data_IF_704352047787
#
_entry.id   IF_704352047787
#
_cell.length_a   1.000
_cell.length_b   1.000
_cell.length_c   1.000
_cell.angle_alpha   90.00
_cell.angle_beta   90.00
_cell.angle_gamma   90.00
#
_symmetry.space_group_name_H-M   'P 1'
#
loop_
_entity.id
_entity.type
_entity.pdbx_description
1 polymer ?
#
# COMPACT_ATOMS: atom_id res chain seq x y z
N UNK A 1 30.22 37.56 23.34
CA UNK A 1 29.25 38.62 22.88
C UNK A 1 29.03 37.23 21.83
N UNK A 2 27.61 37.23 20.77
CA UNK A 2 27.17 35.87 20.32
C UNK A 2 27.73 35.76 19.06
N UNK A 3 27.64 34.67 18.61
CA UNK A 3 28.11 33.83 17.36
C UNK A 3 27.33 34.25 16.05
N UNK A 4 27.34 34.70 15.09
CA UNK A 4 26.45 34.91 13.85
C UNK A 4 25.96 33.39 13.33
N UNK A 5 24.80 33.38 13.91
CA UNK A 5 23.95 32.44 13.62
C UNK A 5 23.67 32.61 11.52
N UNK A 6 24.27 31.51 11.10
CA UNK A 6 24.59 31.66 9.84
C UNK A 6 23.35 31.54 9.29
N UNK A 7 22.66 31.95 9.06
CA UNK A 7 20.64 32.45 8.27
C UNK A 7 21.13 31.93 6.79
N UNK A 8 20.98 30.48 7.11
CA UNK A 8 20.69 29.73 5.68
C UNK A 8 19.96 30.51 4.81
N UNK A 9 19.37 30.69 3.98
CA UNK A 9 18.93 31.06 3.12
C UNK A 9 17.21 30.68 3.30
N UNK A 10 16.16 30.54 2.80
CA UNK A 10 14.75 29.87 2.96
C UNK A 10 14.67 29.73 1.39
N UNK A 11 15.38 28.91 0.73
CA UNK A 11 14.52 28.99 -0.42
C UNK A 11 15.48 27.52 -1.42
N UNK A 12 15.63 26.38 -0.36
CA UNK A 12 15.84 24.79 -0.65
C UNK A 12 14.79 23.76 -0.68
N UNK A 13 15.12 22.90 -1.18
CA UNK A 13 13.79 21.86 -0.89
C UNK A 13 13.49 21.61 0.35
N UNK A 14 12.02 21.37 1.31
CA UNK A 14 12.06 20.62 2.16
C UNK A 14 12.61 19.26 2.69
N UNK A 15 13.27 19.69 3.66
CA UNK A 15 14.00 17.91 4.06
C UNK A 15 13.00 17.22 4.89
N UNK A 16 12.98 15.76 4.80
CA UNK A 16 12.37 15.09 5.38
C UNK A 16 12.20 15.31 7.21
N UNK A 17 13.00 15.69 7.94
CA UNK A 17 12.28 16.60 9.26
C UNK A 17 11.33 17.45 8.93
N UNK A 18 11.26 18.33 8.40
CA UNK A 18 10.45 19.78 7.94
C UNK A 18 9.12 18.83 7.37
N UNK A 19 9.00 18.09 6.47
CA UNK A 19 7.80 17.23 6.17
C UNK A 19 7.15 16.42 7.25
N UNK A 20 8.12 16.17 8.27
CA UNK A 20 7.50 15.57 9.11
C UNK A 20 6.43 16.00 10.15
N UNK A 21 7.49 17.61 10.80
CA UNK A 21 6.57 18.75 11.43
C UNK A 21 5.84 19.14 10.43
N UNK A 22 5.20 19.25 9.08
CA UNK A 22 4.58 19.82 8.50
C UNK A 22 3.13 18.31 9.01
N UNK A 23 2.89 17.44 8.53
CA UNK A 23 2.70 16.16 9.02
C UNK A 23 1.62 15.84 10.75
N UNK A 24 2.47 16.33 11.51
CA UNK A 24 2.14 16.54 13.36
C UNK A 24 1.35 17.93 12.80
N UNK A 25 1.98 18.97 12.24
CA UNK A 25 0.81 20.28 12.45
C UNK A 25 -0.43 19.88 12.12
N UNK A 26 -0.67 19.54 10.59
CA UNK A 26 -1.75 19.46 10.53
C UNK A 26 -2.88 18.02 11.07
N UNK A 27 -2.10 16.85 11.32
CA UNK A 27 -2.74 16.25 12.74
C UNK A 27 -3.42 17.09 14.15
N UNK A 28 -2.54 17.76 14.78
CA UNK A 28 -2.79 19.01 15.65
C UNK A 28 -3.94 19.61 14.77
N UNK A 29 -4.40 20.02 13.73
CA UNK A 29 -5.30 21.24 13.15
C UNK A 29 -4.91 22.24 13.08
N UNK A 30 -3.33 22.58 12.91
CA UNK A 30 -2.68 24.12 13.00
C UNK A 30 -2.93 24.42 11.44
N UNK A 31 -2.97 25.71 11.75
CA UNK A 31 -3.09 26.68 10.46
C UNK A 31 -1.67 26.82 9.76
N UNK A 32 -1.69 26.67 8.45
CA UNK A 32 -0.40 26.47 7.83
C UNK A 32 0.63 27.70 7.68
N UNK A 33 0.33 28.81 8.33
CA UNK A 33 1.09 29.64 8.68
C UNK A 33 1.87 29.48 10.00
N UNK A 34 0.98 29.31 10.92
CA UNK A 34 1.70 28.33 12.21
C UNK A 34 2.99 26.85 11.93
N UNK A 35 2.59 26.34 11.21
CA UNK A 35 3.41 25.49 11.15
C UNK A 35 4.37 26.06 9.80
N UNK A 36 4.10 26.63 9.24
CA UNK A 36 5.10 27.79 8.67
C UNK A 36 6.14 27.93 9.47
N UNK A 37 5.67 28.75 10.07
CA UNK A 37 6.95 29.93 11.29
C UNK A 37 7.20 28.72 11.82
N UNK A 38 7.08 27.38 12.39
CA UNK A 38 7.92 26.20 13.26
C UNK A 38 8.47 25.67 12.62
N UNK A 39 8.67 25.68 11.38
CA UNK A 39 9.64 24.90 10.75
C UNK A 39 11.00 26.40 9.56
N UNK A 40 10.25 27.77 10.24
CA UNK A 40 11.26 28.56 9.83
C UNK A 40 11.35 28.72 8.12
N UNK A 41 9.97 28.45 7.49
CA UNK A 41 9.70 28.44 6.25
C UNK A 41 8.65 29.62 5.41
N UNK A 42 8.15 29.94 4.37
CA UNK A 42 7.14 31.06 4.04
C UNK A 42 5.90 29.91 3.84
N UNK A 43 4.88 30.52 4.74
CA UNK A 43 3.07 29.98 4.59
C UNK A 43 3.44 29.28 2.64
N UNK A 44 3.56 29.85 2.33
CA UNK A 44 3.01 29.51 0.55
C UNK A 44 4.22 28.08 0.17
N UNK A 45 5.15 27.69 0.84
CA UNK A 45 5.67 26.13 0.99
C UNK A 45 5.13 25.17 1.19
N UNK A 46 4.38 25.53 2.73
CA UNK A 46 4.14 24.71 3.25
C UNK A 46 2.37 24.01 2.31
N UNK A 47 1.36 25.19 2.02
CA UNK A 47 0.53 25.23 1.20
C UNK A 47 0.93 24.44 -0.10
N UNK A 48 2.03 25.09 -0.74
CA UNK A 48 2.10 24.32 -2.38
C UNK A 48 2.92 22.94 -1.85
N UNK A 49 3.14 22.59 -0.86
CA UNK A 49 3.68 21.25 -0.47
C UNK A 49 2.43 20.14 -0.48
N UNK A 50 2.03 20.63 0.58
CA UNK A 50 0.37 20.14 1.16
C UNK A 50 -0.44 19.86 -0.09
N UNK A 51 -0.33 19.96 -0.81
CA UNK A 51 -1.43 20.50 -2.43
C UNK A 51 -0.55 19.67 -3.33
N UNK A 52 0.33 19.96 -3.50
CA UNK A 52 0.57 18.91 -3.78
C UNK A 52 0.99 17.01 -4.06
N UNK A 53 1.13 16.82 -2.86
CA UNK A 53 0.88 15.95 -2.20
C UNK A 53 0.21 14.90 -1.32
N UNK A 54 -1.54 15.42 -1.74
CA UNK A 54 -2.75 14.75 -1.65
C UNK A 54 -3.20 16.00 -0.41
N UNK A 55 -3.32 16.71 -0.46
CA UNK A 55 -4.08 17.86 0.13
C UNK A 55 -3.97 17.63 1.69
N UNK A 56 -4.80 18.34 2.67
CA UNK A 56 -4.64 18.82 4.01
C UNK A 56 -4.66 17.24 4.65
N UNK A 57 -5.95 16.60 4.03
CA UNK A 57 -6.46 15.38 4.55
C UNK A 57 -5.69 14.14 4.28
N UNK A 58 -4.91 14.18 3.03
CA UNK A 58 -4.16 13.24 2.78
C UNK A 58 -2.55 13.27 2.60
N UNK A 59 -2.07 14.29 3.44
CA UNK A 59 -1.13 14.72 3.48
C UNK A 59 -0.13 13.58 4.03
N UNK A 60 1.12 13.36 3.73
CA UNK A 60 1.98 12.62 4.54
C UNK A 60 3.42 13.22 4.00
N UNK A 61 4.23 13.46 5.17
CA UNK A 61 5.68 13.75 4.64
C UNK A 61 6.77 12.81 4.53
N UNK A 62 6.58 11.65 4.23
CA UNK A 62 7.22 10.31 4.19
C UNK A 62 7.01 10.00 2.40
N UNK A 63 5.80 10.24 2.43
CA UNK A 63 5.42 9.97 1.05
C UNK A 63 6.00 11.37 -0.28
N UNK A 64 5.78 12.72 0.52
CA UNK A 64 5.87 13.61 -0.21
C UNK A 64 7.32 13.50 -0.08
N UNK A 65 8.37 13.07 0.59
CA UNK A 65 9.52 13.00 0.28
C UNK A 65 10.30 12.10 -0.53
N UNK A 66 9.70 11.15 -0.92
CA UNK A 66 9.86 9.86 -1.56
C UNK A 66 9.60 10.16 -3.09
N UNK A 67 8.03 10.96 -3.31
CA UNK A 67 7.75 11.40 -4.65
C UNK A 67 8.99 12.85 -5.01
N UNK A 68 9.31 13.49 -4.33
CA UNK A 68 10.47 14.15 -4.16
C UNK A 68 11.38 13.65 -4.64
N UNK A 69 11.91 13.11 -4.22
CA UNK A 69 13.67 12.46 -4.07
C UNK A 69 13.18 11.72 -5.86
N UNK A 70 12.01 10.89 -6.32
CA UNK A 70 11.96 10.29 -7.49
C UNK A 70 11.80 11.42 -8.63
N UNK A 71 11.32 12.73 -8.66
CA UNK A 71 11.71 13.65 -9.57
C UNK A 71 12.72 14.34 -9.46
N UNK A 72 13.67 14.07 -8.53
CA UNK A 72 14.76 14.74 -8.73
C UNK A 72 15.52 13.45 -9.55
N UNK A 73 15.79 12.40 -9.00
CA UNK A 73 16.00 11.52 -10.28
C UNK A 73 15.91 11.00 -11.33
N UNK A 74 14.70 11.36 -11.81
CA UNK A 74 13.81 11.62 -13.42
C UNK A 74 14.64 12.85 -13.85
N UNK A 75 15.13 13.77 -13.05
CA UNK A 75 16.14 15.01 -13.88
C UNK A 75 17.26 15.10 -13.56
N UNK A 76 17.88 14.17 -12.86
CA UNK A 76 19.47 13.83 -12.96
C UNK A 76 19.27 12.57 -14.64
N UNK A 77 18.64 11.67 -14.52
CA UNK A 77 18.64 11.00 -15.60
C UNK A 77 18.34 11.56 -17.28
N UNK A 78 17.44 12.40 -17.22
CA UNK A 78 17.08 13.80 -18.17
C UNK A 78 18.27 14.35 -18.29
N UNK A 79 19.20 14.61 -18.08
CA UNK A 79 20.91 15.23 -18.29
C UNK A 79 21.41 13.93 -19.48
N UNK A 80 21.37 14.67 -20.42
CA UNK A 80 21.75 13.94 -21.58
C UNK A 80 23.01 13.50 -21.78
N UNK A 81 23.58 12.15 -21.43
CA UNK A 81 24.88 11.64 -21.31
C UNK A 81 24.74 10.49 -20.56
N UNK A 82 24.45 9.12 -21.52
CA UNK A 82 24.45 7.95 -21.15
C UNK A 82 23.53 6.91 -20.84
N UNK A 83 22.43 6.98 -21.90
CA UNK A 83 21.43 6.37 -22.17
C UNK A 83 21.82 4.80 -22.52
N UNK A 84 21.70 3.98 -21.78
CA UNK A 84 22.52 2.73 -21.71
C UNK A 84 20.52 2.24 -22.28
N UNK A 85 20.13 2.32 -23.53
CA UNK A 85 19.06 1.80 -23.91
C UNK A 85 18.28 0.78 -22.95
N UNK A 86 17.19 0.96 -22.73
CA UNK A 86 16.33 -0.57 -21.95
C UNK A 86 15.44 -0.49 -22.79
N UNK A 87 15.50 -1.85 -23.94
CA UNK A 87 14.77 -2.23 -25.24
C UNK A 87 13.03 -1.98 -24.74
N UNK A 88 12.17 -1.36 -25.19
CA UNK A 88 11.04 -2.00 -25.10
C UNK A 88 10.82 -2.93 -24.76
N UNK A 89 9.85 -3.45 -23.61
CA UNK A 89 9.05 -4.62 -23.78
C UNK A 89 8.03 -4.49 -24.61
N UNK A 90 7.95 -6.08 -25.28
CA UNK A 90 7.31 -6.16 -26.67
C UNK A 90 5.90 -5.54 -26.73
N UNK A 91 5.12 -5.09 -25.87
CA UNK A 91 3.91 -4.84 -25.92
C UNK A 91 3.75 -3.12 -25.73
N UNK A 92 5.00 -2.55 -25.65
CA UNK A 92 4.52 -1.24 -25.84
C UNK A 92 4.46 -0.37 -24.93
N UNK A 93 4.14 -1.25 -23.45
CA UNK A 93 4.19 -0.41 -22.23
C UNK A 93 5.40 0.35 -21.88
N UNK A 94 5.11 1.59 -21.32
CA UNK A 94 6.51 2.35 -20.25
C UNK A 94 6.43 1.39 -19.13
N UNK A 95 7.75 0.81 -19.23
CA UNK A 95 8.25 -0.30 -18.53
C UNK A 95 8.45 0.19 -16.76
N UNK A 96 8.68 1.57 -16.91
CA UNK A 96 9.32 2.51 -16.01
C UNK A 96 7.48 2.81 -15.12
N UNK A 97 6.86 3.37 -16.22
CA UNK A 97 5.47 3.58 -15.39
C UNK A 97 4.70 2.56 -14.46
N UNK A 98 5.12 1.41 -15.31
CA UNK A 98 4.44 -0.01 -14.60
C UNK A 98 5.19 -0.45 -13.25
N UNK A 99 6.57 -0.25 -13.49
CA UNK A 99 6.85 -0.51 -11.88
C UNK A 99 7.03 0.45 -11.14
N UNK A 100 6.63 2.03 -11.50
CA UNK A 100 5.88 2.77 -10.64
C UNK A 100 4.69 2.26 -10.08
N UNK A 101 3.76 2.26 -11.06
CA UNK A 101 2.28 1.51 -10.27
C UNK A 101 2.74 0.93 -9.38
N UNK A 102 3.51 -0.32 -9.73
CA UNK A 102 3.50 -1.75 -9.07
C UNK A 102 3.95 -0.91 -7.36
N UNK A 103 4.60 -0.18 -7.43
CA UNK A 103 5.10 0.40 -6.14
C UNK A 103 4.49 0.84 -5.37
N UNK A 104 3.79 1.85 -6.09
CA UNK A 104 2.64 2.88 -5.23
C UNK A 104 1.23 1.63 -5.17
N UNK A 105 0.79 0.34 -5.64
CA UNK A 105 0.08 -0.13 -4.99
C UNK A 105 0.57 -1.54 -4.32
N UNK A 106 1.87 -1.67 -3.94
CA UNK A 106 2.73 -2.01 -2.23
C UNK A 106 2.26 -1.48 -1.63
N UNK A 107 2.47 0.07 -1.83
CA UNK A 107 2.17 1.13 -0.56
C UNK A 107 1.10 0.93 -0.01
N UNK A 108 0.12 0.25 -0.87
CA UNK A 108 -1.61 -0.01 -0.67
C UNK A 108 -1.10 -1.35 0.61
N UNK A 109 -0.85 -2.26 0.29
CA UNK A 109 -0.63 -3.85 1.04
C UNK A 109 0.58 -3.73 1.99
N UNK A 110 1.61 -2.73 1.93
CA UNK A 110 1.96 -2.66 3.11
C UNK A 110 0.93 -1.61 4.24
N UNK A 111 0.55 -0.78 3.83
CA UNK A 111 -0.55 -0.27 4.98
C UNK A 111 -1.65 -1.10 5.74
N UNK A 112 -1.68 -2.09 5.31
CA UNK A 112 -2.32 -3.67 5.82
C UNK A 112 -1.89 -4.12 6.63
N UNK A 113 -0.46 -4.14 6.63
CA UNK A 113 0.62 -4.57 7.60
C UNK A 113 1.51 -5.51 6.97
N UNK A 114 1.46 -5.69 5.30
CA UNK A 114 2.32 -6.60 4.87
C UNK A 114 3.44 -6.05 4.64
N UNK A 115 4.70 -6.60 5.32
CA UNK A 115 6.12 -6.91 4.63
C UNK A 115 6.39 -6.01 3.01
N UNK A 116 7.27 -5.41 3.18
CA UNK A 116 7.64 -4.63 1.86
C UNK A 116 7.49 -5.53 0.32
N UNK A 117 8.53 -6.56 1.06
CA UNK A 117 8.55 -7.69 -0.23
C UNK A 117 7.54 -8.24 -0.37
N UNK A 118 6.81 -8.77 0.72
CA UNK A 118 5.39 -9.54 0.43
C UNK A 118 4.22 -8.30 -0.39
N UNK A 119 4.32 -7.29 -0.15
CA UNK A 119 3.29 -6.02 -0.68
C UNK A 119 3.92 -6.49 -2.02
N UNK A 120 5.26 -6.00 -2.52
CA UNK A 120 5.44 -5.87 -3.97
C UNK A 120 5.62 -7.61 -4.50
N UNK A 121 5.21 -8.67 -4.37
CA UNK A 121 5.33 -9.85 -4.62
C UNK A 121 4.04 -10.07 -5.08
N UNK A 122 3.04 -9.41 -4.53
CA UNK A 122 1.24 -9.30 -4.01
C UNK A 122 1.07 -8.34 -5.23
N UNK A 123 1.28 -7.08 -5.67
CA UNK A 123 1.55 -5.84 -6.54
C UNK A 123 1.65 -6.58 -7.68
N UNK A 124 2.96 -7.55 -7.78
CA UNK A 124 3.57 -8.00 -9.29
C UNK A 124 2.77 -8.94 -9.42
N UNK A 125 1.78 -9.90 -8.98
CA UNK A 125 0.68 -10.98 -8.99
C UNK A 125 -0.09 -9.96 -10.04
N UNK A 126 -0.97 -8.93 -9.09
CA UNK A 126 -2.24 -8.46 -9.44
C UNK A 126 -2.20 -7.53 -11.10
N UNK A 127 -0.86 -7.10 -11.08
CA UNK A 127 -0.14 -6.36 -12.45
C UNK A 127 0.13 -7.80 -13.62
N UNK A 128 -0.01 -8.47 -13.52
CA UNK A 128 0.63 -9.81 -14.42
C UNK A 128 -0.66 -10.16 -15.44
N UNK A 129 -0.01 -9.59 -17.13
CA UNK A 129 -1.15 -9.98 -17.79
C UNK A 129 -1.96 -12.15 -18.17
N UNK A 130 -0.98 -12.19 -17.61
CA UNK A 130 -0.53 -13.89 -17.57
C UNK A 130 -1.63 -14.09 -16.12
N UNK A 131 -2.31 -13.78 -15.26
CA UNK A 131 -3.01 -13.87 -14.20
C UNK A 131 -2.20 -14.60 -13.06
N UNK A 132 -0.83 -15.21 -13.40
CA UNK A 132 0.31 -15.67 -12.89
C UNK A 132 1.59 -15.86 -12.92
N UNK A 133 2.28 -16.34 -11.91
CA UNK A 133 3.58 -15.91 -12.25
C UNK A 133 4.00 -16.96 -11.51
N UNK A 134 5.56 -17.77 -12.24
CA UNK A 134 6.52 -18.73 -11.43
C UNK A 134 7.10 -17.57 -10.60
N UNK A 135 8.00 -18.56 -9.57
CA UNK A 135 9.26 -18.26 -8.70
C UNK A 135 10.11 -17.11 -9.09
N UNK A 136 10.17 -17.78 -10.63
CA UNK A 136 11.43 -17.64 -11.15
C UNK A 136 10.92 -15.80 -11.93
N UNK A 137 9.59 -16.06 -12.21
CA UNK A 137 9.75 -14.78 -12.79
C UNK A 137 9.43 -13.35 -11.84
N UNK A 138 9.47 -13.85 -10.63
CA UNK A 138 8.70 -13.13 -9.81
C UNK A 138 10.25 -12.47 -9.56
N UNK A 139 11.48 -13.49 -9.08
CA UNK A 139 12.19 -13.02 -8.78
C UNK A 139 13.30 -11.88 -9.78
N UNK A 140 13.02 -12.16 -11.06
CA UNK A 140 13.71 -11.47 -12.31
C UNK A 140 12.57 -10.10 -12.03
N UNK A 141 10.95 -9.81 -12.19
CA UNK A 141 10.75 -8.72 -12.56
C UNK A 141 10.46 -7.90 -10.95
N UNK A 142 11.43 -8.20 -9.64
CA UNK A 142 11.07 -7.46 -8.35
C UNK A 142 12.92 -7.40 -8.17
N UNK A 143 13.66 -7.77 -9.01
CA UNK A 143 14.71 -8.27 -9.30
C UNK A 143 15.25 -8.60 -7.56
N UNK A 144 14.88 -9.77 -7.26
CA UNK A 144 15.47 -10.17 -5.96
C UNK A 144 15.59 -11.51 -5.62
N UNK A 145 16.28 -12.12 -4.77
CA UNK A 145 16.85 -13.42 -4.59
C UNK A 145 15.88 -14.55 -4.89
N UNK A 146 15.89 -15.86 -4.89
CA UNK A 146 14.83 -16.95 -5.43
C UNK A 146 14.60 -16.95 -3.62
N UNK A 147 15.32 -17.28 -3.03
CA UNK A 147 14.89 -17.08 -1.27
C UNK A 147 14.08 -16.01 -0.59
N UNK A 148 14.36 -14.88 -0.95
CA UNK A 148 13.09 -13.76 -1.00
C UNK A 148 11.76 -13.81 -1.84
N UNK A 149 11.71 -14.64 -2.15
CA UNK A 149 10.58 -15.13 -3.27
C UNK A 149 9.85 -15.96 -2.23
N UNK A 150 10.71 -17.65 -2.26
CA UNK A 150 9.78 -18.20 -1.75
C UNK A 150 9.44 -17.91 -0.24
N UNK A 151 10.12 -16.97 0.87
CA UNK A 151 9.82 -16.29 1.81
C UNK A 151 8.06 -15.93 1.76
N UNK A 152 8.13 -14.59 0.39
CA UNK A 152 7.08 -13.51 -0.05
C UNK A 152 6.12 -14.83 -0.13
N UNK A 153 6.26 -15.28 -0.75
CA UNK A 153 5.16 -16.49 -1.05
C UNK A 153 4.43 -17.31 -0.15
N UNK A 154 5.54 -18.14 0.74
CA UNK A 154 5.31 -18.80 1.47
C UNK A 154 4.57 -17.77 2.24
N UNK A 155 4.40 -16.53 2.96
CA UNK A 155 3.73 -15.73 3.61
C UNK A 155 2.10 -15.41 2.71
N UNK A 156 2.38 -15.10 1.55
CA UNK A 156 0.85 -14.81 1.13
C UNK A 156 0.12 -15.97 0.89
N UNK A 157 0.79 -17.31 0.60
CA UNK A 157 -0.03 -18.39 1.02
C UNK A 157 -0.64 -18.77 2.27
N UNK A 158 0.29 -18.77 3.30
CA UNK A 158 -0.20 -18.46 4.84
C UNK A 158 -1.52 -17.77 4.97
N UNK A 159 -1.37 -16.54 4.29
CA UNK A 159 -2.35 -15.77 4.97
C UNK A 159 -3.70 -15.39 3.74
N UNK A 160 -3.82 -16.92 2.93
CA UNK A 160 -4.73 -16.97 1.68
C UNK A 160 -4.30 -16.13 0.43
N UNK A 161 -3.70 -14.92 0.52
CA UNK A 161 -3.46 -13.97 -0.30
C UNK A 161 -3.06 -14.27 -1.87
N UNK A 162 -2.93 -15.61 -2.22
CA UNK A 162 -2.58 -16.11 -3.55
C UNK A 162 -2.77 -17.44 -3.70
N UNK A 163 -3.22 -18.23 -4.60
CA UNK A 163 -3.29 -19.76 -4.56
C UNK A 163 -2.08 -20.56 -5.37
N UNK A 164 -1.42 -21.76 -5.20
CA UNK A 164 -0.49 -22.36 -5.89
C UNK A 164 -1.17 -23.65 -7.04
N UNK A 165 -0.62 -23.29 -8.23
CA UNK A 165 -0.85 -24.33 -9.02
C UNK A 165 0.13 -24.76 -10.00
N UNK A 166 -0.16 -26.14 -10.51
CA UNK A 166 0.73 -26.68 -11.31
C UNK A 166 0.25 -26.77 -12.70
N UNK A 167 1.42 -26.08 -13.44
CA UNK A 167 1.15 -26.34 -15.05
C UNK A 167 1.17 -27.49 -15.89
N UNK A 168 0.86 -27.57 -16.97
CA UNK A 168 0.93 -28.21 -17.33
C UNK A 168 2.72 -29.06 -17.17
N UNK A 169 3.54 -28.26 -17.71
CA UNK A 169 4.87 -28.89 -17.62
C UNK A 169 4.88 -29.11 -16.17
N UNK A 170 4.57 -29.24 -15.07
CA UNK A 170 4.57 -29.47 -13.36
C UNK A 170 5.29 -28.34 -12.50
N UNK A 171 5.52 -27.24 -13.07
CA UNK A 171 5.95 -26.33 -12.24
C UNK A 171 5.10 -24.96 -11.57
N UNK A 172 5.21 -24.72 -10.51
CA UNK A 172 4.49 -23.86 -9.26
C UNK A 172 4.45 -22.79 -10.05
N UNK A 173 2.82 -22.06 -9.83
CA UNK A 173 2.47 -21.16 -10.51
C UNK A 173 1.30 -20.12 -9.46
N UNK A 174 1.79 -19.18 -9.14
CA UNK A 174 1.12 -18.45 -7.89
C UNK A 174 0.09 -17.09 -8.94
N UNK A 175 -1.13 -17.71 -8.27
CA UNK A 175 -2.25 -16.99 -9.20
C UNK A 175 -2.54 -16.08 -7.79
N UNK A 176 -3.53 -14.62 -8.22
CA UNK A 176 -4.15 -14.22 -7.60
C UNK A 176 -5.47 -14.29 -8.63
N UNK A 177 -6.15 -14.88 -8.10
CA UNK A 177 -7.56 -15.00 -8.89
C UNK A 177 -9.27 -14.06 -7.76
N UNK A 178 -10.13 -14.10 -9.01
CA UNK A 178 -11.16 -13.47 -8.30
C UNK A 178 -11.32 -14.36 -6.96
N UNK A 179 -11.46 -15.62 -6.80
CA UNK A 179 -11.48 -16.14 -5.57
C UNK A 179 -10.68 -15.71 -4.91
N UNK A 180 -10.17 -15.10 -5.22
CA UNK A 180 -8.56 -15.00 -4.11
C UNK A 180 -9.28 -13.68 -2.98
N UNK A 181 -9.59 -12.97 -3.79
CA UNK A 181 -10.47 -11.37 -3.10
C UNK A 181 -11.15 -12.03 -2.09
N UNK A 182 -12.21 -12.54 -2.73
CA UNK A 182 -13.29 -12.82 -1.72
C UNK A 182 -13.05 -13.85 -0.58
N UNK A 183 -11.92 -14.82 -1.15
CA UNK A 183 -11.54 -15.25 0.26
C UNK A 183 -10.55 -14.87 1.64
N UNK A 184 -9.91 -13.48 1.14
CA UNK A 184 -9.14 -12.81 2.06
C UNK A 184 -10.26 -11.71 2.43
N UNK A 185 -11.17 -11.44 2.07
CA UNK A 185 -12.17 -10.63 2.98
C UNK A 185 -12.89 -11.60 4.03
N UNK A 186 -13.32 -12.74 3.31
CA UNK A 186 -13.81 -13.74 4.21
C UNK A 186 -12.99 -14.10 5.32
N UNK A 187 -11.64 -14.06 5.16
CA UNK A 187 -10.75 -14.48 6.30
C UNK A 187 -10.73 -13.58 7.22
N UNK A 188 -10.37 -12.03 6.84
CA UNK A 188 -10.54 -10.56 7.52
C UNK A 188 -11.96 -10.80 8.86
N UNK A 189 -13.09 -11.12 8.18
CA UNK A 189 -14.51 -11.33 8.36
C UNK A 189 -14.23 -12.36 9.62
N UNK A 190 -13.96 -13.40 9.35
CA UNK A 190 -13.33 -14.64 10.29
C UNK A 190 -12.95 -14.11 11.77
N UNK A 191 -11.44 -13.36 11.49
CA UNK A 191 -10.86 -13.05 12.09
C UNK A 191 -11.19 -11.92 13.03
N UNK A 192 -12.25 -11.00 12.35
CA UNK A 192 -12.85 -9.82 13.67
C UNK A 192 -13.63 -10.56 13.99
N UNK A 193 -14.60 -12.04 14.08
CA UNK A 193 -15.33 -12.22 14.50
C UNK A 193 -14.73 -13.21 15.92
N UNK A 194 -13.54 -13.65 15.57
CA UNK A 194 -12.89 -14.43 16.27
C UNK A 194 -12.24 -13.11 17.78
N UNK A 195 -12.05 -11.87 16.99
CA UNK A 195 -11.54 -10.79 18.48
C UNK A 195 -13.05 -10.33 19.37
N UNK A 196 -14.17 -10.62 18.60
CA UNK A 196 -15.56 -10.96 19.26
C UNK A 196 -15.51 -11.91 20.36
N UNK A 197 -15.57 -13.33 19.45
CA UNK A 197 -15.49 -14.39 20.77
C UNK A 197 -14.31 -14.41 22.18
N UNK A 198 -12.88 -13.90 21.86
CA UNK A 198 -12.17 -13.60 22.76
C UNK A 198 -13.11 -12.25 23.34
N UNK A 199 -13.00 -11.39 23.53
CA UNK A 199 -14.00 -10.39 24.00
C UNK A 199 -14.78 -10.93 25.03
N UNK A 200 -15.67 -11.53 24.34
CA UNK A 200 -16.79 -12.11 25.49
C UNK A 200 -16.19 -13.09 26.34
N UNK A 201 -15.47 -13.94 26.32
CA UNK A 201 -14.96 -14.94 27.31
C UNK A 201 -14.01 -13.95 28.20
N UNK A 202 -13.51 -12.91 27.81
CA UNK A 202 -12.64 -11.71 28.80
C UNK A 202 -13.80 -11.25 29.67
N UNK A 203 -14.46 -10.93 29.22
CA UNK A 203 -16.22 -9.86 29.84
C UNK A 203 -16.56 -11.41 31.19
N UNK A 204 -16.40 -12.53 30.59
CA UNK A 204 -17.03 -13.17 31.32
C UNK A 204 -16.30 -13.72 32.82
N UNK A 205 -14.65 -13.63 32.16
CA UNK A 205 -13.62 -13.46 33.35
C UNK A 205 -12.93 -12.97 34.34
N UNK A 206 -13.92 -11.17 33.89
CA UNK A 206 -13.91 -10.35 34.90
C UNK A 206 -14.90 -9.92 35.44
N UNK A 207 -15.75 -10.56 35.04
CA UNK A 207 -17.05 -10.53 35.73
C UNK A 207 -18.45 -9.67 35.03
N UNK A 208 -19.62 -9.67 35.54
CA UNK A 208 -20.32 -8.63 34.97
C UNK A 208 -20.31 -7.83 36.21
N UNK A 209 -20.26 -6.21 35.37
CA UNK A 209 -20.50 -4.76 35.75
C UNK A 209 -19.38 -4.28 35.82
N UNK A 210 -18.37 -5.02 35.89
CA UNK A 210 -17.19 -3.87 35.67
C UNK A 210 -16.74 -3.24 34.61
N UNK A 211 -16.30 -2.09 34.46
CA UNK A 211 -15.93 -1.00 33.33
C UNK A 211 -15.06 -1.72 32.43
N UNK A 212 -14.37 -3.11 32.73
CA UNK A 212 -13.34 -3.58 31.80
C UNK A 212 -14.12 -4.71 31.03
N UNK A 213 -15.00 -5.34 31.92
CA UNK A 213 -15.96 -6.45 31.05
C UNK A 213 -17.13 -5.23 29.72
N UNK A 214 -17.68 -4.43 30.46
CA UNK A 214 -18.64 -3.49 29.67
C UNK A 214 -17.80 -2.93 28.60
N UNK A 215 -16.43 -2.59 28.45
CA UNK A 215 -15.35 -2.45 27.33
C UNK A 215 -15.70 -3.78 26.22
N UNK A 216 -15.02 -4.94 26.81
CA UNK A 216 -15.10 -5.80 25.69
C UNK A 216 -16.29 -6.28 25.28
N UNK A 217 -17.21 -6.01 26.23
CA UNK A 217 -18.99 -6.41 25.25
C UNK A 217 -19.08 -5.18 24.35
N UNK A 218 -18.92 -4.04 24.85
CA UNK A 218 -18.85 -3.54 23.81
C UNK A 218 -17.87 -3.60 22.60
N UNK A 219 -16.64 -3.93 22.52
CA UNK A 219 -15.65 -4.16 21.45
C UNK A 219 -16.57 -5.85 20.90
N UNK A 220 -16.98 -6.57 21.44
CA UNK A 220 -18.05 -7.37 20.98
C UNK A 220 -19.04 -7.39 19.90
N UNK A 221 -19.74 -6.83 20.51
CA UNK A 221 -20.94 -5.95 19.81
C UNK A 221 -20.47 -5.21 18.65
N UNK A 222 -19.33 -4.82 18.40
CA UNK A 222 -18.76 -3.68 17.10
C UNK A 222 -18.82 -4.47 16.40
N UNK A 223 -17.49 -5.14 16.70
CA UNK A 223 -16.73 -6.28 15.82
C UNK A 223 -17.84 -7.48 15.48
N UNK A 224 -18.65 -7.81 16.06
CA UNK A 224 -19.93 -8.77 15.56
C UNK A 224 -20.29 -8.17 14.14
N UNK A 225 -20.92 -6.99 14.63
CA UNK A 225 -21.90 -6.36 13.94
C UNK A 225 -20.67 -6.01 12.16
N UNK A 226 -19.85 -5.93 12.54
CA UNK A 226 -18.44 -5.34 11.35
C UNK A 226 -18.33 -6.72 10.74
N UNK A 227 -17.98 -7.51 11.71
CA UNK A 227 -17.77 -8.78 10.62
C UNK A 227 -18.87 -9.70 9.90
N UNK A 228 -19.82 -9.33 10.13
CA UNK A 228 -20.80 -9.98 9.63
C UNK A 228 -21.66 -8.81 8.00
N UNK A 229 -20.99 -7.37 8.53
CA UNK A 229 -21.34 -6.42 7.93
C UNK A 229 -20.32 -6.83 6.20
N UNK A 230 -18.96 -6.81 6.69
CA UNK A 230 -18.33 -7.59 5.41
C UNK A 230 -18.55 -9.02 4.76
N UNK A 231 -19.15 -10.35 5.80
CA UNK A 231 -19.14 -11.37 5.27
C UNK A 231 -20.67 -11.35 4.14
N UNK A 232 -21.55 -10.53 4.56
CA UNK A 232 -22.85 -10.24 3.64
C UNK A 232 -22.51 -9.56 2.39
N UNK A 233 -21.85 -8.03 3.00
CA UNK A 233 -20.92 -7.46 1.42
C UNK A 233 -20.08 -8.44 0.30
N UNK A 234 -19.11 -9.48 1.50
CA UNK A 234 -18.48 -10.16 0.60
C UNK A 234 -19.26 -11.13 -0.38
N UNK A 235 -20.29 -11.64 0.04
CA UNK A 235 -21.50 -12.75 -0.63
C UNK A 235 -21.69 -11.93 -1.48
N UNK A 236 -22.83 -11.03 -1.50
CA UNK A 236 -23.32 -10.28 -2.39
C UNK A 236 -22.25 -9.90 -4.14
N UNK A 237 -20.62 -9.70 -3.36
CA UNK A 237 -20.22 -8.87 -4.53
C UNK A 237 -19.46 -10.13 -5.00
N UNK A 238 -19.64 -11.31 -4.77
CA UNK A 238 -18.93 -12.44 -5.32
C UNK A 238 -18.83 -12.77 -6.90
N UNK A 239 -20.51 -11.99 -7.51
CA UNK A 239 -20.90 -12.51 -9.07
C UNK A 239 -19.92 -10.96 -9.49
N UNK A 240 -19.62 -10.17 -8.63
CA UNK A 240 -19.03 -8.72 -9.27
C UNK A 240 -17.62 -9.44 -9.73
N UNK A 241 -17.08 -10.10 -9.23
CA UNK A 241 -15.70 -10.74 -9.47
C UNK A 241 -15.74 -11.98 -10.87
N UNK A 242 -16.43 -12.46 -10.73
CA UNK A 242 -16.63 -13.19 -12.15
C UNK A 242 -17.27 -12.83 -13.30
N UNK A 243 -17.47 -11.31 -13.48
CA UNK A 243 -18.09 -10.53 -14.50
C UNK A 243 -16.44 -10.61 -15.82
N UNK A 244 -16.69 -11.21 -16.37
CA UNK A 244 -15.53 -11.81 -17.56
C UNK A 244 -15.93 -10.33 -18.27
N UNK A 245 -14.13 -10.05 -18.58
CA UNK A 245 -14.73 -8.62 -19.88
C UNK A 245 -15.13 -9.14 -20.73
N UNK A 246 -15.86 -8.29 -21.38
CA UNK A 246 -16.41 -8.08 -22.85
C UNK A 246 -15.35 -8.78 -23.94
N UNK A 247 -15.27 -9.53 -24.55
CA UNK A 247 -14.51 -9.86 -25.73
C UNK A 247 -14.46 -8.23 -26.47
N UNK A 248 -13.11 -7.97 -26.78
CA UNK A 248 -12.24 -6.50 -27.19
C UNK A 248 -13.21 -6.39 -28.68
N UNK A 249 -13.74 -5.28 -28.74
CA UNK A 249 -14.01 -4.98 -30.69
C UNK A 249 -12.75 -5.38 -31.03
N UNK A 250 -12.47 -6.40 -32.25
CA UNK A 250 -11.70 -6.45 -32.95
C UNK A 250 -12.12 -5.76 -34.16
N UNK A 251 -11.22 -4.87 -34.29
CA UNK A 251 -10.58 -4.35 -35.71
C UNK A 251 -11.62 -4.30 -37.16
N UNK A 252 -12.49 -3.35 -37.19
CA UNK A 252 -12.85 -3.02 -38.68
C UNK A 252 -12.54 -1.06 -39.03
N UNK A 253 -11.57 -1.17 -39.65
CA UNK A 253 -11.31 -0.21 -40.80
C UNK A 253 -10.25 -0.80 -41.67
#
# INVERSE_FOLDING_TARGET
MPTAKETAMPGGRLTQQERQQITLGLAEGLAYAEIARRIDRPTSTVTREVMRNGGPAGYRGDLAQHATEHRARRRAKAVPGRSSASRPAADGRDTEALRAYEDAFATVFMQSGLPRMTARALAGLYTTDTGSLTAAELARRLQISPGSVSKAVAFLDSQGLIRRERDERRRERYVVDDDVMYQSVMASARSTAQLGEIARQGADILGPGTPAAARLENIARFVDLVSEGIARAADQAREILHTKPAPGADSTS
#
